data_IF_214440307011
#
_entry.id   IF_214440307011
#
_cell.length_a   1.000
_cell.length_b   1.000
_cell.length_c   1.000
_cell.angle_alpha   90.00
_cell.angle_beta   90.00
_cell.angle_gamma   90.00
#
_symmetry.space_group_name_H-M   'P 1'
#
loop_
_entity.id
_entity.type
_entity.pdbx_description
1 polymer ?
#
# COMPACT_ATOMS: atom_id res chain seq x y z
N UNK A 1 -23.40 -33.33 33.03
CA UNK A 1 -21.62 -33.72 32.49
C UNK A 1 -21.27 -32.48 32.18
N UNK A 2 -20.49 -32.02 32.86
CA UNK A 2 -19.28 -30.48 32.84
C UNK A 2 -18.32 -31.24 31.18
N UNK A 3 -18.60 -30.24 30.31
CA UNK A 3 -17.57 -30.28 29.38
C UNK A 3 -16.62 -29.36 29.41
N UNK A 4 -15.42 -30.34 30.03
CA UNK A 4 -14.05 -29.56 30.28
C UNK A 4 -13.91 -28.60 28.85
N UNK A 5 -13.45 -26.99 29.36
CA UNK A 5 -12.69 -26.13 28.78
C UNK A 5 -11.38 -26.96 28.74
N UNK A 6 -10.87 -27.41 27.45
CA UNK A 6 -9.98 -27.49 27.02
C UNK A 6 -8.97 -26.43 26.66
N UNK A 7 -8.01 -25.81 27.57
CA UNK A 7 -7.54 -24.44 27.58
C UNK A 7 -5.84 -24.48 27.20
N UNK A 8 -6.26 -24.91 25.77
CA UNK A 8 -4.74 -25.04 25.05
C UNK A 8 -5.20 -24.86 23.41
N UNK A 9 -5.03 -23.72 23.02
CA UNK A 9 -4.92 -22.80 21.62
C UNK A 9 -3.51 -23.41 21.67
N UNK A 10 -2.83 -23.64 20.71
CA UNK A 10 -1.07 -24.20 20.99
C UNK A 10 -0.87 -22.99 20.54
N UNK A 11 0.22 -22.59 21.06
CA UNK A 11 1.12 -21.38 20.80
C UNK A 11 1.08 -21.25 19.08
N UNK A 12 1.11 -22.26 18.61
CA UNK A 12 1.05 -21.94 17.04
C UNK A 12 0.15 -21.74 15.90
N UNK A 13 -1.31 -21.83 16.64
CA UNK A 13 -2.41 -21.19 16.05
C UNK A 13 -2.45 -20.19 16.18
N UNK A 14 -1.91 -19.22 17.19
CA UNK A 14 -1.94 -17.59 17.35
C UNK A 14 -0.85 -17.27 16.54
N UNK A 15 0.30 -17.96 16.41
CA UNK A 15 1.42 -17.34 15.71
C UNK A 15 0.81 -17.41 14.45
N UNK A 16 0.26 -18.58 13.53
CA UNK A 16 -0.52 -18.46 12.54
C UNK A 16 -1.86 -17.58 12.02
N UNK A 17 -2.84 -17.46 13.30
CA UNK A 17 -3.44 -16.26 12.81
C UNK A 17 -2.03 -14.66 12.91
N UNK A 18 -1.62 -14.53 13.81
CA UNK A 18 -0.94 -13.37 13.53
C UNK A 18 -0.05 -13.29 12.50
N UNK A 19 0.85 -14.09 11.57
CA UNK A 19 1.43 -14.22 10.44
C UNK A 19 0.31 -14.00 9.20
N UNK A 20 -0.81 -14.29 9.57
CA UNK A 20 -1.82 -14.31 8.33
C UNK A 20 -2.75 -12.61 8.42
N UNK A 21 -2.73 -12.61 9.85
CA UNK A 21 -3.45 -10.73 10.04
C UNK A 21 -2.26 -10.07 9.33
N UNK A 22 -1.21 -10.36 9.95
CA UNK A 22 0.07 -9.49 9.14
C UNK A 22 -0.15 -9.29 7.85
N UNK A 23 0.24 -10.37 6.99
CA UNK A 23 0.36 -10.47 5.84
C UNK A 23 -1.50 -10.33 4.88
N UNK A 24 -2.12 -10.34 5.41
CA UNK A 24 -3.90 -9.57 5.21
C UNK A 24 -3.38 -8.06 5.36
N UNK A 25 -2.96 -7.20 6.38
CA UNK A 25 -2.86 -5.89 6.30
C UNK A 25 -1.98 -5.23 5.39
N UNK A 26 -1.30 -5.99 5.30
CA UNK A 26 0.19 -5.59 4.18
C UNK A 26 -0.76 -5.84 2.64
N UNK A 27 -1.17 -6.99 2.37
CA UNK A 27 -2.20 -6.92 1.41
C UNK A 27 -3.17 -5.91 1.04
N UNK A 28 -3.84 -5.26 2.24
CA UNK A 28 -4.73 -4.12 2.25
C UNK A 28 -4.20 -2.95 1.89
N UNK A 29 -3.08 -2.79 2.64
CA UNK A 29 -2.36 -1.68 2.20
C UNK A 29 -1.71 -1.42 0.71
N UNK A 30 -1.86 -2.41 0.44
CA UNK A 30 -1.31 -2.23 -1.03
C UNK A 30 -2.25 -1.65 -2.09
N UNK A 31 -3.34 -2.14 -1.90
CA UNK A 31 -4.49 -2.10 -2.30
C UNK A 31 -5.07 -0.43 -1.76
N UNK A 32 -5.19 -0.44 -0.72
CA UNK A 32 -5.75 0.79 -0.51
C UNK A 32 -4.58 2.47 -1.47
N UNK A 33 -3.24 1.57 -1.41
CA UNK A 33 -2.58 2.74 -2.02
C UNK A 33 -2.72 3.09 -3.29
N UNK A 34 -2.82 1.92 -4.14
CA UNK A 34 -3.27 1.81 -5.54
C UNK A 34 -4.60 2.53 -5.93
N UNK A 35 -5.12 2.45 -4.82
CA UNK A 35 -6.95 3.26 -4.76
C UNK A 35 -6.52 4.98 -4.98
N UNK A 36 -5.53 5.33 -3.40
CA UNK A 36 -5.41 7.11 -3.30
C UNK A 36 -4.72 6.96 -4.23
N UNK A 37 -4.06 6.43 -5.30
CA UNK A 37 -2.90 7.18 -6.42
C UNK A 37 -3.98 7.25 -7.42
N UNK A 38 -5.07 6.82 -7.54
CA UNK A 38 -6.02 6.42 -8.92
C UNK A 38 -6.82 7.61 -8.72
N UNK A 39 -7.86 7.76 -7.51
CA UNK A 39 -7.86 9.02 -6.72
C UNK A 39 -7.72 10.45 -7.04
N UNK A 40 -6.17 10.47 -5.99
CA UNK A 40 -5.79 11.46 -6.33
C UNK A 40 -5.25 12.28 -7.25
N UNK A 41 -4.35 11.16 -8.48
CA UNK A 41 -3.56 12.00 -9.45
C UNK A 41 -4.87 12.08 -10.59
N UNK A 42 -6.08 11.04 -10.94
CA UNK A 42 -7.05 11.46 -11.62
C UNK A 42 -6.55 10.79 -13.05
N UNK A 43 -7.80 11.10 -13.74
CA UNK A 43 -7.90 10.61 -15.50
C UNK A 43 -6.05 10.87 -16.16
N UNK A 44 -5.87 12.23 -16.14
CA UNK A 44 -4.95 12.61 -16.95
C UNK A 44 -3.63 11.91 -16.70
N UNK A 45 -3.37 11.99 -15.22
CA UNK A 45 -2.28 10.14 -15.09
C UNK A 45 -2.06 9.14 -15.05
N UNK A 46 -3.22 8.90 -14.74
CA UNK A 46 -3.67 7.32 -14.56
C UNK A 46 -4.26 6.72 -15.99
N UNK A 47 -4.07 7.44 -17.03
CA UNK A 47 -4.20 7.21 -18.39
C UNK A 47 -2.69 6.84 -19.06
N UNK A 48 -1.73 7.31 -18.19
CA UNK A 48 -0.07 7.08 -18.40
C UNK A 48 0.46 6.06 -17.45
N UNK A 49 -0.29 5.68 -16.00
CA UNK A 49 -0.04 5.15 -15.08
C UNK A 49 -0.01 3.33 -15.53
N UNK A 50 1.16 2.75 -15.87
CA UNK A 50 0.74 1.23 -16.36
C UNK A 50 1.10 0.44 -15.33
N UNK A 51 1.87 0.78 -13.78
CA UNK A 51 1.56 -0.09 -12.89
C UNK A 51 1.96 0.65 -11.49
N UNK A 52 1.62 0.02 -10.58
CA UNK A 52 1.47 0.61 -9.06
C UNK A 52 1.93 -0.52 -8.53
N UNK A 53 2.83 -0.55 -7.46
CA UNK A 53 3.34 -1.35 -6.41
C UNK A 53 3.70 -0.82 -5.15
N UNK A 54 3.33 -1.25 -4.21
CA UNK A 54 4.43 -1.06 -2.71
C UNK A 54 4.75 -2.05 -2.80
N UNK A 55 5.86 -1.81 -2.14
CA UNK A 55 7.27 -2.85 -1.36
C UNK A 55 7.72 -2.33 -0.28
N UNK A 56 7.74 -3.06 0.73
CA UNK A 56 7.74 -2.01 1.94
C UNK A 56 6.94 -0.69 1.82
N UNK A 57 8.13 0.54 2.34
CA UNK A 57 7.25 1.74 2.48
C UNK A 57 7.37 2.41 1.45
N UNK A 58 7.72 1.82 0.20
CA UNK A 58 8.55 2.26 -1.09
C UNK A 58 7.45 2.33 -2.10
N UNK A 59 6.59 3.47 -2.66
CA UNK A 59 5.78 3.12 -4.39
C UNK A 59 6.41 2.72 -5.33
N UNK A 60 6.03 2.13 -6.02
CA UNK A 60 6.75 2.57 -7.15
C UNK A 60 5.80 2.61 -8.48
N UNK A 61 5.46 3.39 -9.24
CA UNK A 61 4.72 4.14 -10.05
C UNK A 61 5.44 3.91 -11.44
N UNK A 62 4.91 2.63 -12.13
CA UNK A 62 5.43 3.24 -13.96
C UNK A 62 4.58 4.08 -14.63
N UNK A 63 5.18 4.35 -15.34
CA UNK A 63 4.28 5.38 -16.30
C UNK A 63 4.87 5.28 -18.01
N UNK A 64 3.72 5.13 -18.61
CA UNK A 64 4.07 5.14 -20.08
C UNK A 64 4.40 6.19 -20.18
N UNK A 65 4.49 7.43 -20.20
CA UNK A 65 5.22 9.06 -20.46
C UNK A 65 6.05 9.00 -19.79
N UNK A 66 7.41 9.99 -20.54
CA UNK A 66 8.41 9.83 -19.95
C UNK A 66 8.47 11.44 -19.64
N UNK A 67 7.77 12.22 -20.40
CA UNK A 67 7.40 14.04 -19.99
C UNK A 67 6.50 13.79 -18.72
N UNK A 68 5.45 13.23 -18.63
CA UNK A 68 5.05 12.95 -17.09
C UNK A 68 5.38 12.72 -16.04
N UNK A 69 6.39 11.65 -15.93
CA UNK A 69 7.11 10.85 -15.02
C UNK A 69 7.92 12.27 -14.78
N UNK A 70 8.77 13.04 -15.39
CA UNK A 70 9.55 13.85 -15.57
C UNK A 70 9.05 15.21 -14.50
N UNK A 71 8.16 15.69 -15.13
CA UNK A 71 7.18 16.43 -14.47
C UNK A 71 6.13 15.90 -12.76
N UNK A 72 6.36 14.89 -12.91
CA UNK A 72 5.93 14.25 -11.52
C UNK A 72 6.79 14.05 -10.58
N UNK A 73 8.47 13.72 -11.08
CA UNK A 73 9.01 13.77 -10.42
C UNK A 73 9.38 15.14 -9.41
N UNK A 74 9.47 16.43 -10.22
CA UNK A 74 9.78 17.38 -9.16
C UNK A 74 7.97 17.92 -7.69
N UNK A 75 7.28 16.50 -8.12
CA UNK A 75 6.42 16.48 -7.16
C UNK A 75 6.30 15.28 -6.29
N UNK A 76 7.58 14.85 -6.32
CA UNK A 76 7.39 13.37 -5.16
C UNK A 76 6.78 13.57 -3.79
N UNK A 77 7.62 14.72 -3.08
CA UNK A 77 7.64 14.63 -1.90
C UNK A 77 6.05 15.05 -1.40
N UNK A 78 5.40 15.90 -2.21
CA UNK A 78 3.87 16.50 -2.10
C UNK A 78 3.02 15.45 -2.07
N UNK A 79 3.28 14.46 -3.62
CA UNK A 79 2.35 13.51 -3.76
C UNK A 79 2.87 12.39 -2.56
N UNK A 80 3.56 11.86 -2.14
CA UNK A 80 3.69 10.68 -0.75
C UNK A 80 3.09 11.38 0.27
N UNK A 81 3.12 13.08 0.54
CA UNK A 81 2.09 13.44 1.76
C UNK A 81 0.66 13.50 1.58
N UNK A 82 0.50 13.73 0.24
CA UNK A 82 -0.97 13.48 -0.46
C UNK A 82 -1.59 12.46 -0.36
N UNK A 83 -0.80 10.90 -0.37
CA UNK A 83 -1.09 9.76 -0.08
C UNK A 83 -1.34 9.53 1.14
N UNK A 84 -0.39 9.76 2.35
CA UNK A 84 -0.58 9.24 3.55
C UNK A 84 -1.43 10.37 4.11
N UNK A 85 -2.13 11.15 3.68
CA UNK A 85 -3.18 11.88 4.21
C UNK A 85 -4.51 11.57 3.86
N UNK A 86 -4.73 10.99 2.29
CA UNK A 86 -5.39 10.18 1.56
C UNK A 86 -5.83 9.02 2.81
N UNK A 87 -4.85 8.04 3.21
CA UNK A 87 -4.90 7.02 3.80
C UNK A 87 -5.15 7.18 5.32
N UNK A 88 -5.15 8.30 5.58
CA UNK A 88 -4.48 8.60 7.27
C UNK A 88 -3.56 8.04 8.21
N UNK A 89 -2.41 7.25 7.21
CA UNK A 89 -1.37 6.52 7.52
C UNK A 89 -0.25 6.81 7.26
N UNK A 90 1.34 6.97 7.80
CA UNK A 90 1.90 7.25 7.54
C UNK A 90 3.02 6.04 6.91
N UNK A 91 2.28 5.73 5.58
CA UNK A 91 2.83 4.22 5.02
C UNK A 91 4.12 4.42 3.57
N UNK A 92 4.03 5.54 2.77
CA UNK A 92 4.66 5.71 1.97
C UNK A 92 6.04 6.71 1.87
N UNK A 93 7.42 6.26 2.42
CA UNK A 93 8.52 7.14 2.97
C UNK A 93 9.36 7.55 1.54
N UNK A 94 9.10 6.57 0.23
CA UNK A 94 9.57 7.24 -0.77
C UNK A 94 9.13 6.90 -2.33
N UNK A 95 8.90 7.29 -3.12
CA UNK A 95 8.47 7.43 -4.52
C UNK A 95 8.91 7.67 -5.38
N UNK A 96 9.43 6.45 -6.27
CA UNK A 96 9.94 5.97 -7.71
C UNK A 96 9.24 5.89 -8.94
N UNK A 97 9.43 6.57 -9.49
CA UNK A 97 8.68 6.59 -10.99
C UNK A 97 9.60 6.08 -11.94
N UNK A 98 8.85 5.24 -12.52
CA UNK A 98 10.07 4.54 -13.52
C UNK A 98 9.26 4.44 -14.96
#
# INVERSE_FOLDING_TARGET
MAKRFNEESPIGDVLKQFISQNKLEAGMDVVNVRDAWKNLMGNGVNNYTTEIQLKGSTLYVALSSAVLREELSYGKDKIIRMINEELRKDLVTNLVLR
#
